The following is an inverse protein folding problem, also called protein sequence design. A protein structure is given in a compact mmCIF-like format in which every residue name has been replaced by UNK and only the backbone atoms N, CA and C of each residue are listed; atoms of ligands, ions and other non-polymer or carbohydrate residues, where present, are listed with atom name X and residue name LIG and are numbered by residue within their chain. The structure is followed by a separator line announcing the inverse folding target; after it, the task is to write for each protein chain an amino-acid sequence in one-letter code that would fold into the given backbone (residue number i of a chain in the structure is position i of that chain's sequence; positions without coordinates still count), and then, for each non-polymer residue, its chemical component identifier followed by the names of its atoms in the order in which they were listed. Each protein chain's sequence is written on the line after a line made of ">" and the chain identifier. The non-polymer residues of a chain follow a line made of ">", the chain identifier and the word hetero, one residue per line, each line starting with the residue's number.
data_IF_746782109165
#
_entry.id   IF_746782109165
#
_cell.length_a   1.000
_cell.length_b   1.000
_cell.length_c   1.000
_cell.angle_alpha   90.00
_cell.angle_beta   90.00
_cell.angle_gamma   90.00
#
_symmetry.space_group_name_H-M   'P 1'
#
loop_
_entity.id
_entity.type
_entity.pdbx_description
1 polymer ?
#
# COMPACT_ATOMS: atom_id res chain seq x y z
N UNK A 1 -15.18 -17.55 21.27
CA UNK A 1 -14.95 -18.13 19.64
C UNK A 1 -14.10 -17.26 19.04
N UNK A 2 -13.79 -18.02 17.86
CA UNK A 2 -13.10 -17.54 17.04
C UNK A 2 -13.66 -17.15 15.40
N UNK A 3 -13.17 -16.43 14.61
CA UNK A 3 -14.02 -16.34 13.14
C UNK A 3 -12.98 -16.32 12.37
N UNK A 4 -13.02 -17.24 10.75
CA UNK A 4 -11.46 -16.51 10.09
C UNK A 4 -12.47 -16.67 8.80
N UNK A 5 -12.11 -15.82 8.03
CA UNK A 5 -12.56 -15.78 6.47
C UNK A 5 -11.61 -15.90 5.30
N UNK A 6 -11.72 -16.11 3.97
CA UNK A 6 -11.22 -15.75 2.42
C UNK A 6 -12.37 -15.44 1.72
N UNK A 7 -11.45 -13.50 1.33
CA UNK A 7 -12.62 -12.93 0.76
C UNK A 7 -11.50 -12.73 -0.76
N UNK A 8 -12.09 -12.15 -2.00
CA UNK A 8 -11.44 -12.32 -2.71
C UNK A 8 -11.02 -10.82 -2.73
N UNK A 9 -11.76 -9.71 -1.96
CA UNK A 9 -11.75 -7.98 -2.22
C UNK A 9 -11.25 -7.85 -1.06
N UNK A 10 -11.02 -8.12 0.77
CA UNK A 10 -10.74 -7.87 1.54
C UNK A 10 -9.67 -9.01 2.35
N UNK A 11 -8.97 -9.70 1.26
CA UNK A 11 -8.19 -11.05 1.38
C UNK A 11 -8.27 -11.66 2.91
N UNK A 12 -7.49 -12.80 3.22
CA UNK A 12 -7.76 -13.72 4.45
C UNK A 12 -7.62 -13.19 5.86
N UNK A 13 -8.50 -13.53 6.78
CA UNK A 13 -8.09 -12.85 7.68
C UNK A 13 -8.56 -13.70 9.22
N UNK A 14 -8.96 -13.49 10.27
CA UNK A 14 -9.99 -13.53 11.41
C UNK A 14 -9.46 -13.00 13.13
N UNK A 15 -10.79 -12.86 13.74
CA UNK A 15 -10.97 -12.47 14.76
C UNK A 15 -10.91 -13.82 15.59
N UNK A 16 -10.42 -13.23 16.81
CA UNK A 16 -10.52 -13.90 17.70
C UNK A 16 -11.21 -13.44 19.36
N UNK A 17 -12.01 -13.61 20.00
CA UNK A 17 -12.79 -13.53 20.80
C UNK A 17 -11.92 -12.74 22.06
N UNK A 18 -11.62 -11.80 23.54
CA UNK A 18 -10.99 -11.37 23.75
C UNK A 18 -10.60 -12.56 24.81
N UNK A 19 -11.84 -13.57 25.60
CA UNK A 19 -11.27 -14.86 26.09
C UNK A 19 -11.12 -15.77 25.23
N UNK A 20 -10.47 -15.26 24.28
CA UNK A 20 -10.75 -16.78 23.05
C UNK A 20 -9.22 -17.37 23.10
N UNK A 21 -9.33 -18.59 23.34
CA UNK A 21 -7.78 -19.32 23.04
C UNK A 21 -7.90 -19.33 21.92
N UNK A 22 -6.83 -19.01 21.30
CA UNK A 22 -6.01 -18.93 19.96
C UNK A 22 -5.72 -20.50 19.21
N UNK A 23 -6.17 -21.36 19.71
CA UNK A 23 -6.55 -22.65 18.85
C UNK A 23 -7.62 -22.87 18.03
N UNK A 24 -8.68 -22.10 18.65
CA UNK A 24 -9.83 -21.62 18.04
C UNK A 24 -9.79 -20.91 16.82
N UNK A 25 -8.55 -20.00 16.46
CA UNK A 25 -8.28 -19.57 15.42
C UNK A 25 -7.97 -20.44 14.37
N UNK A 26 -7.15 -21.61 14.69
CA UNK A 26 -6.82 -22.37 14.03
C UNK A 26 -7.42 -23.56 13.42
N UNK A 27 -8.59 -23.66 14.46
CA UNK A 27 -9.38 -24.60 13.45
C UNK A 27 -10.10 -24.12 12.71
N UNK A 28 -10.89 -22.32 13.24
CA UNK A 28 -11.58 -22.10 12.08
C UNK A 28 -10.59 -21.58 10.86
N UNK A 29 -9.76 -21.40 10.61
CA UNK A 29 -8.75 -21.26 9.49
C UNK A 29 -8.59 -22.61 8.62
N UNK A 30 -8.71 -23.46 9.30
CA UNK A 30 -8.66 -24.95 8.57
C UNK A 30 -9.70 -25.59 7.62
N UNK A 31 -10.80 -24.96 9.01
CA UNK A 31 -12.53 -25.27 8.13
C UNK A 31 -12.55 -24.47 6.25
N UNK A 32 -12.01 -23.11 6.57
CA UNK A 32 -11.78 -22.45 5.23
C UNK A 32 -11.43 -23.27 3.96
N UNK A 33 -10.81 -24.44 4.42
CA UNK A 33 -9.54 -25.25 3.46
C UNK A 33 -10.03 -26.84 3.70
N UNK A 34 -10.24 -27.56 4.55
CA UNK A 34 -10.72 -28.59 4.83
C UNK A 34 -12.55 -28.96 5.16
N UNK A 35 -13.25 -29.10 4.54
CA UNK A 35 -14.47 -29.53 4.41
C UNK A 35 -14.49 -30.23 5.97
N UNK A 36 -14.15 -31.30 6.41
CA UNK A 36 -13.86 -32.45 6.71
C UNK A 36 -13.05 -32.16 8.49
N UNK A 37 -13.00 -30.98 8.24
CA UNK A 37 -12.00 -30.36 9.88
C UNK A 37 -13.53 -29.17 10.22
N UNK A 38 -15.17 -29.44 9.77
CA UNK A 38 -16.12 -29.16 10.42
C UNK A 38 -16.85 -30.33 11.74
N UNK A 39 -15.84 -31.11 11.30
CA UNK A 39 -16.35 -32.67 12.74
C UNK A 39 -16.06 -31.69 13.90
N UNK A 40 -17.49 -32.21 14.80
CA UNK A 40 -17.55 -31.73 16.49
C UNK A 40 -16.76 -33.11 17.25
N UNK A 41 -15.60 -33.47 17.22
CA UNK A 41 -15.28 -34.22 17.86
C UNK A 41 -14.56 -33.28 19.37
N UNK A 42 -14.98 -33.10 20.30
CA UNK A 42 -15.14 -32.11 21.34
C UNK A 42 -15.97 -31.28 21.61
N UNK A 43 -16.09 -30.17 22.74
CA UNK A 43 -16.64 -29.45 23.32
C UNK A 43 -16.73 -28.62 22.22
N UNK A 44 -16.22 -28.30 21.02
CA UNK A 44 -15.83 -26.88 20.06
C UNK A 44 -16.58 -27.49 18.87
N UNK A 45 -17.61 -26.53 18.38
CA UNK A 45 -18.02 -26.23 17.24
C UNK A 45 -17.52 -25.88 16.17
N UNK A 46 -17.65 -26.32 15.15
CA UNK A 46 -16.94 -25.57 14.14
C UNK A 46 -17.68 -25.84 13.00
N UNK A 47 -17.93 -24.63 12.34
CA UNK A 47 -18.81 -24.52 11.28
C UNK A 47 -18.38 -23.85 9.76
N UNK A 48 -18.09 -23.94 9.00
CA UNK A 48 -18.06 -23.36 7.50
C UNK A 48 -18.68 -23.37 6.06
N UNK A 49 -19.06 -21.83 6.09
CA UNK A 49 -20.04 -21.81 4.79
C UNK A 49 -19.42 -20.43 4.23
N UNK A 50 -20.03 -20.76 2.91
CA UNK A 50 -19.68 -19.87 1.63
C UNK A 50 -20.62 -18.87 1.57
N UNK A 51 -20.81 -17.45 1.31
CA UNK A 51 -21.57 -16.14 0.72
C UNK A 51 -22.39 -17.04 -0.11
N UNK A 52 -23.72 -16.14 -0.22
CA UNK A 52 -24.70 -16.75 -1.26
C UNK A 52 -24.11 -16.57 -2.83
N UNK A 53 -22.89 -15.47 -3.01
CA UNK A 53 -21.97 -15.26 -4.46
C UNK A 53 -21.16 -16.02 -4.54
N UNK A 54 -20.45 -17.10 -4.09
CA UNK A 54 -19.29 -17.67 -3.90
C UNK A 54 -17.71 -16.92 -3.71
N UNK A 55 -17.89 -15.65 -3.45
CA UNK A 55 -16.85 -14.71 -3.13
C UNK A 55 -16.22 -14.79 -1.66
N UNK A 56 -16.68 -15.31 -1.02
CA UNK A 56 -15.71 -15.26 0.65
C UNK A 56 -16.21 -16.92 0.64
N UNK A 57 -15.40 -17.54 1.58
CA UNK A 57 -15.87 -18.80 2.79
C UNK A 57 -15.23 -18.05 3.90
N UNK A 58 -16.08 -18.49 5.38
CA UNK A 58 -15.99 -18.15 6.44
C UNK A 58 -16.21 -19.48 7.01
N UNK A 59 -15.65 -19.48 8.22
CA UNK A 59 -15.81 -20.33 9.46
C UNK A 59 -15.68 -19.75 10.72
N UNK A 60 -16.72 -20.33 11.67
CA UNK A 60 -16.37 -19.91 13.09
C UNK A 60 -16.54 -21.46 14.05
N UNK A 61 -15.29 -20.79 14.73
CA UNK A 61 -15.13 -22.37 15.77
C UNK A 61 -15.48 -21.52 17.32
N UNK A 62 -16.12 -22.43 18.09
CA UNK A 62 -16.46 -21.82 19.46
C UNK A 62 -16.83 -22.92 20.12
N UNK A 63 -16.43 -22.72 21.43
CA UNK A 63 -16.22 -23.84 22.70
C UNK A 63 -17.61 -23.32 23.27
N UNK A 64 -18.28 -24.73 23.25
CA UNK A 64 -19.80 -24.56 23.40
C UNK A 64 -19.58 -25.50 24.88
N UNK A 65 -21.03 -24.79 25.83
CA UNK A 65 -20.98 -25.61 27.75
C UNK A 65 -21.91 -26.91 26.81
N UNK A 66 -21.35 -28.14 27.65
CA UNK A 66 -22.03 -28.97 27.50
C UNK A 66 -23.09 -29.75 27.70
N UNK A 67 -24.16 -28.76 27.82
CA UNK A 67 -25.50 -28.71 27.63
C UNK A 67 -26.60 -27.86 27.22
N UNK A 68 -26.12 -27.66 25.83
CA UNK A 68 -26.43 -26.72 25.19
C UNK A 68 -27.51 -27.12 23.90
N UNK A 69 -28.36 -27.44 23.75
CA UNK A 69 -29.31 -28.24 22.89
C UNK A 69 -29.09 -27.85 21.32
N UNK A 70 -30.01 -28.99 20.16
CA UNK A 70 -29.68 -28.43 18.78
C UNK A 70 -29.91 -27.05 18.25
N UNK A 71 -31.26 -26.84 18.47
CA UNK A 71 -31.89 -25.68 18.45
C UNK A 71 -31.32 -24.67 18.78
N UNK A 72 -30.73 -24.48 20.18
CA UNK A 72 -30.15 -22.73 20.31
C UNK A 72 -28.60 -22.73 19.97
N UNK A 73 -27.96 -24.46 19.40
CA UNK A 73 -26.96 -24.28 18.81
C UNK A 73 -26.74 -24.25 17.10
N UNK A 74 -28.06 -24.40 16.47
CA UNK A 74 -28.42 -23.52 15.45
C UNK A 74 -28.87 -21.95 15.16
N UNK A 75 -29.90 -22.01 16.03
CA UNK A 75 -29.65 -20.54 16.08
C UNK A 75 -28.85 -19.06 16.30
N UNK A 76 -27.91 -20.05 17.29
CA UNK A 76 -26.56 -18.95 17.57
C UNK A 76 -25.77 -19.14 16.09
N UNK A 77 -25.70 -20.40 15.55
CA UNK A 77 -25.21 -20.39 14.01
C UNK A 77 -25.63 -19.53 13.63
N UNK A 78 -27.16 -19.21 13.05
CA UNK A 78 -27.48 -18.64 12.15
C UNK A 78 -27.58 -16.99 12.55
N UNK A 79 -27.30 -16.72 13.85
CA UNK A 79 -26.73 -15.32 14.18
C UNK A 79 -25.66 -14.92 13.91
N UNK A 80 -24.58 -16.27 14.09
CA UNK A 80 -23.12 -15.68 14.17
C UNK A 80 -23.09 -15.79 12.26
N UNK A 81 -23.86 -16.52 11.56
CA UNK A 81 -23.57 -16.22 9.68
C UNK A 81 -24.12 -14.76 9.61
N UNK A 82 -25.12 -14.45 10.35
CA UNK A 82 -25.68 -13.38 9.62
C UNK A 82 -24.42 -11.93 10.21
N UNK A 83 -24.12 -12.24 11.33
CA UNK A 83 -23.02 -10.98 11.85
C UNK A 83 -21.94 -11.22 11.19
N UNK A 84 -21.08 -12.33 11.06
CA UNK A 84 -19.99 -12.36 10.43
C UNK A 84 -20.27 -11.96 8.83
N UNK A 85 -21.42 -12.10 8.32
CA UNK A 85 -22.07 -11.55 6.51
C UNK A 85 -21.55 -10.29 6.28
N UNK A 86 -22.64 -9.51 7.32
CA UNK A 86 -23.02 -8.22 7.94
C UNK A 86 -21.19 -7.27 8.17
N UNK A 87 -20.85 -8.09 9.04
CA UNK A 87 -19.53 -6.94 9.21
C UNK A 87 -18.19 -7.81 8.11
N UNK A 88 -18.74 -7.96 7.18
CA UNK A 88 -17.82 -8.70 6.21
C UNK A 88 -18.28 -7.97 4.79
N UNK A 89 -19.17 -7.49 4.46
CA UNK A 89 -19.83 -6.65 3.51
C UNK A 89 -19.73 -5.44 4.19
N UNK A 90 -19.35 -4.75 5.61
CA UNK A 90 -19.20 -3.16 6.13
C UNK A 90 -17.37 -3.18 5.69
N UNK A 91 -16.56 -3.93 5.71
CA UNK A 91 -15.58 -4.54 5.26
C UNK A 91 -14.92 -4.20 3.68
N UNK A 92 -15.94 -4.38 3.20
CA UNK A 92 -15.81 -4.36 1.92
C UNK A 92 -16.12 -3.03 1.42
N UNK A 93 -17.34 -2.75 1.91
CA UNK A 93 -17.49 -1.01 1.52
C UNK A 93 -16.74 -0.18 2.56
N UNK A 94 -15.89 -0.55 3.30
CA UNK A 94 -15.17 0.91 3.91
C UNK A 94 -13.96 0.41 2.81
N UNK A 95 -13.55 -0.31 2.42
CA UNK A 95 -12.10 -0.64 1.50
C UNK A 95 -12.33 -0.31 0.07
N UNK A 96 -13.69 -0.45 -0.25
CA UNK A 96 -14.23 0.38 -1.63
C UNK A 96 -14.40 2.08 -1.21
N UNK A 97 -14.36 2.29 -0.14
CA UNK A 97 -14.71 4.10 0.22
C UNK A 97 -13.02 4.42 0.27
N UNK A 98 -12.24 3.64 0.71
CA UNK A 98 -10.70 4.47 0.81
C UNK A 98 -10.48 3.78 -0.29
N UNK A 99 -10.37 2.73 -1.53
CA UNK A 99 -9.91 3.03 -2.47
C UNK A 99 -10.70 3.85 -3.72
N UNK A 100 -11.76 4.50 -3.75
CA UNK A 100 -12.32 5.67 -4.21
C UNK A 100 -11.98 7.20 -3.95
N UNK A 101 -11.79 7.11 -2.29
CA UNK A 101 -11.09 8.36 -1.95
C UNK A 101 -9.96 8.84 -2.59
N UNK A 102 -8.76 7.63 -2.62
CA UNK A 102 -7.86 7.55 -3.06
C UNK A 102 -7.53 7.99 -4.65
N UNK A 103 -8.62 7.16 -5.40
CA UNK A 103 -8.87 7.68 -6.79
C UNK A 103 -9.16 8.72 -6.98
N UNK A 104 -9.87 9.08 -6.39
CA UNK A 104 -10.61 10.71 -6.54
C UNK A 104 -9.48 11.89 -6.03
N UNK A 105 -8.54 10.93 -5.46
CA UNK A 105 -7.56 12.27 -4.71
C UNK A 105 -6.29 12.44 -5.94
N UNK A 106 -6.22 11.76 -6.51
CA UNK A 106 -5.05 11.12 -7.10
C UNK A 106 -5.84 11.87 -8.08
N UNK A 107 -6.37 11.61 -9.00
CA UNK A 107 -7.39 12.40 -10.15
C UNK A 107 -7.39 13.90 -9.96
N UNK A 108 -8.13 14.47 -8.65
CA UNK A 108 -7.90 15.96 -8.60
C UNK A 108 -6.67 16.39 -8.52
N UNK A 109 -5.47 15.77 -8.17
CA UNK A 109 -4.01 16.07 -8.34
C UNK A 109 -3.76 16.23 -9.52
N UNK A 110 -3.91 15.20 -10.35
CA UNK A 110 -3.56 15.26 -11.91
C UNK A 110 -4.30 16.49 -12.39
N UNK A 111 -5.24 16.82 -12.28
CA UNK A 111 -6.13 17.70 -12.97
C UNK A 111 -5.35 19.04 -12.32
N UNK A 112 -5.02 18.84 -11.33
CA UNK A 112 -4.79 20.47 -11.17
C UNK A 112 -2.79 20.49 -11.56
N UNK A 113 -2.18 19.36 -11.47
CA UNK A 113 -1.28 19.57 -12.34
C UNK A 113 -0.95 19.78 -14.15
N UNK A 114 -2.71 19.06 -14.29
CA UNK A 114 -2.40 19.81 -15.89
C UNK A 114 -2.47 21.49 -15.72
N UNK A 115 -3.62 21.71 -15.07
CA UNK A 115 -4.07 23.23 -14.84
C UNK A 115 -2.59 23.85 -14.58
N UNK A 116 -1.73 23.88 -13.74
CA UNK A 116 -0.65 24.24 -13.35
C UNK A 116 0.18 24.89 -14.68
N UNK A 117 0.36 23.34 -15.34
CA UNK A 117 1.10 23.17 -16.54
C UNK A 117 0.65 24.25 -17.84
N UNK A 118 -0.83 24.36 -17.75
CA UNK A 118 -1.15 25.41 -18.83
C UNK A 118 -1.39 26.92 -18.43
N UNK A 119 -1.37 27.26 -17.35
CA UNK A 119 -1.33 28.78 -16.65
C UNK A 119 0.36 29.23 -17.56
N UNK A 120 -0.05 30.25 -17.33
CA UNK A 120 0.63 31.29 -17.07
C UNK A 120 1.45 31.27 -15.96
N UNK A 121 2.59 31.41 -15.81
CA UNK A 121 3.22 30.66 -14.58
C UNK A 121 4.76 30.56 -15.29
N UNK A 122 5.44 31.27 -14.23
CA UNK A 122 7.15 31.07 -14.42
C UNK A 122 7.49 29.55 -13.94
N UNK A 123 8.31 29.18 -14.76
CA UNK A 123 8.74 27.85 -14.36
C UNK A 123 9.18 27.30 -12.69
N UNK A 124 9.61 28.33 -12.37
CA UNK A 124 10.00 27.88 -10.68
C UNK A 124 8.76 27.70 -9.68
N UNK A 125 7.83 28.69 -9.57
CA UNK A 125 6.56 28.68 -9.28
C UNK A 125 5.63 27.79 -9.66
N UNK A 126 5.93 27.64 -11.23
CA UNK A 126 4.78 26.21 -11.50
C UNK A 126 5.64 24.95 -10.60
N UNK A 127 6.89 24.70 -10.72
CA UNK A 127 7.48 23.26 -9.91
C UNK A 127 7.01 23.25 -8.69
N UNK A 128 6.68 24.55 -7.92
CA UNK A 128 6.69 24.57 -6.53
C UNK A 128 5.60 24.31 -5.94
N UNK A 129 4.60 24.54 -7.09
CA UNK A 129 2.98 23.91 -6.87
C UNK A 129 2.96 22.66 -7.30
N UNK A 130 3.50 22.15 -7.62
CA UNK A 130 3.41 20.83 -8.58
C UNK A 130 3.95 19.72 -7.33
N UNK A 131 5.18 20.43 -7.04
CA UNK A 131 5.76 19.74 -5.79
C UNK A 131 4.23 20.00 -4.38
N UNK A 132 3.68 20.75 -4.21
CA UNK A 132 3.28 20.88 -3.37
C UNK A 132 1.47 19.65 -3.31
N UNK A 133 1.59 19.67 -4.92
CA UNK A 133 0.42 18.67 -5.37
C UNK A 133 1.07 17.28 -5.01
N UNK A 134 2.10 16.86 -5.42
CA UNK A 134 2.78 15.90 -4.80
C UNK A 134 3.04 15.63 -3.45
N UNK A 135 3.10 16.33 -2.56
CA UNK A 135 3.37 16.25 -1.20
C UNK A 135 1.64 16.00 -0.72
N UNK A 136 0.91 16.30 -1.79
CA UNK A 136 -0.52 16.02 -1.06
C UNK A 136 -1.23 14.84 -1.14
N UNK A 137 -0.29 14.12 -1.95
CA UNK A 137 -0.52 12.11 -2.74
C UNK A 137 0.41 12.22 -1.45
N UNK A 138 1.48 11.93 -1.57
CA UNK A 138 2.75 11.01 -0.46
C UNK A 138 3.62 12.68 0.54
N UNK A 139 4.26 11.44 1.04
CA UNK A 139 5.49 12.21 1.77
C UNK A 139 6.52 12.88 0.97
N UNK A 140 6.87 13.55 0.45
CA UNK A 140 7.42 14.51 -0.53
C UNK A 140 8.34 14.82 -0.14
N UNK A 141 8.82 15.62 1.29
CA UNK A 141 9.51 16.57 1.81
C UNK A 141 10.84 16.88 1.00
N UNK A 142 11.53 15.61 0.73
CA UNK A 142 12.91 15.99 0.10
C UNK A 142 12.18 15.50 -1.41
N UNK A 143 12.93 16.68 -2.57
CA UNK A 143 11.91 16.52 -3.84
C UNK A 143 12.31 17.68 -4.84
N UNK A 144 12.93 17.05 -5.98
CA UNK A 144 14.18 17.91 -7.18
C UNK A 144 13.71 17.18 -7.90
N UNK A 145 13.34 18.27 -9.34
CA UNK A 145 12.82 17.78 -10.60
C UNK A 145 14.24 18.23 -11.73
N UNK A 146 14.79 17.75 -12.42
CA UNK A 146 15.81 17.72 -13.44
C UNK A 146 15.32 18.08 -14.69
N UNK A 147 15.36 18.70 -15.47
CA UNK A 147 15.58 19.08 -16.83
C UNK A 147 16.97 18.00 -17.68
N UNK A 148 16.53 17.25 -18.46
CA UNK A 148 17.63 16.71 -19.11
C UNK A 148 17.82 16.70 -20.36
N UNK A 149 19.29 16.80 -21.15
CA UNK A 149 19.51 17.13 -22.67
C UNK A 149 19.97 15.96 -22.67
N UNK A 150 19.41 15.21 -24.21
CA UNK A 150 20.08 14.27 -24.27
C UNK A 150 21.70 14.45 -25.30
N UNK A 151 21.40 15.66 -25.82
CA UNK A 151 22.83 15.79 -26.79
C UNK A 151 23.61 16.40 -25.82
N UNK A 152 23.75 16.74 -24.79
CA UNK A 152 25.30 17.15 -24.32
C UNK A 152 25.16 16.40 -22.86
N UNK A 153 24.45 15.23 -22.59
CA UNK A 153 24.07 14.48 -21.63
C UNK A 153 24.43 14.84 -20.10
N UNK A 154 23.40 16.05 -19.93
CA UNK A 154 23.66 16.56 -18.75
C UNK A 154 22.32 16.78 -18.56
N UNK A 155 22.65 17.02 -17.03
CA UNK A 155 21.22 17.47 -16.28
C UNK A 155 21.11 19.11 -15.94
N UNK A 156 19.89 19.41 -15.48
CA UNK A 156 20.06 20.92 -14.97
C UNK A 156 18.45 20.62 -13.43
N UNK A 157 18.93 20.73 -12.57
CA UNK A 157 18.74 21.03 -11.39
C UNK A 157 17.29 22.11 -11.80
N UNK A 158 16.05 22.08 -11.85
CA UNK A 158 14.59 22.96 -12.09
C UNK A 158 13.83 23.31 -10.88
N UNK A 159 14.35 21.88 -9.79
CA UNK A 159 13.96 21.91 -8.41
C UNK A 159 14.54 21.52 -7.56
N UNK A 160 14.92 22.15 -6.86
CA UNK A 160 15.30 20.83 -5.72
C UNK A 160 15.36 21.69 -4.13
N UNK A 161 14.03 20.73 -2.66
CA UNK A 161 13.85 21.13 -1.97
C UNK A 161 14.31 19.61 -1.02
N UNK A 162 15.10 19.88 0.09
CA UNK A 162 15.58 18.80 0.82
C UNK A 162 15.31 19.26 2.21
N UNK A 163 15.15 18.58 3.58
CA UNK A 163 14.87 18.86 4.60
C UNK A 163 16.24 18.97 5.43
N UNK A 164 17.31 18.49 4.98
CA UNK A 164 18.65 18.74 5.83
C UNK A 164 19.72 19.91 4.94
N UNK A 165 19.62 19.89 3.05
CA UNK A 165 20.45 20.46 2.55
C UNK A 165 19.57 22.02 2.47
N UNK A 166 20.45 23.10 2.48
CA UNK A 166 20.46 24.51 2.14
C UNK A 166 20.41 24.51 0.66
N UNK A 167 21.08 23.32 -0.13
CA UNK A 167 20.97 23.83 -1.29
C UNK A 167 19.88 24.20 -2.20
N UNK A 168 20.21 25.64 -2.97
CA UNK A 168 19.16 26.47 -3.87
C UNK A 168 19.37 25.76 -5.22
N UNK A 169 18.78 25.28 -6.15
CA UNK A 169 18.99 24.94 -7.22
C UNK A 169 19.22 26.02 -8.04
N UNK A 170 20.34 26.22 -8.91
CA UNK A 170 20.74 26.98 -9.84
C UNK A 170 20.38 26.49 -11.45
N UNK A 171 19.06 26.75 -11.80
CA UNK A 171 18.89 26.26 -13.06
C UNK A 171 19.30 26.52 -14.45
N UNK A 172 20.69 27.38 -13.99
CA UNK A 172 21.41 27.47 -15.64
C UNK A 172 22.65 26.44 -15.74
N UNK A 173 23.25 26.00 -14.07
CA UNK A 173 24.20 25.02 -14.24
C UNK A 173 23.84 23.73 -14.59
N UNK A 174 24.33 23.10 -15.52
CA UNK A 174 24.64 22.13 -15.91
C UNK A 174 25.50 21.32 -15.43
N UNK A 175 24.85 19.56 -14.97
CA UNK A 175 25.81 18.77 -14.46
C UNK A 175 25.67 17.36 -15.23
N UNK A 176 27.37 16.95 -15.75
CA UNK A 176 27.38 15.94 -16.76
C UNK A 176 27.56 14.90 -16.14
N UNK A 177 27.53 13.44 -16.76
CA UNK A 177 27.41 12.21 -16.26
C UNK A 177 28.74 12.12 -15.60
N UNK A 178 29.82 12.47 -16.02
CA UNK A 178 31.28 12.52 -16.13
C UNK A 178 31.46 13.54 -14.14
N UNK A 179 30.98 14.71 -14.18
CA UNK A 179 30.88 15.38 -12.57
C UNK A 179 29.72 14.64 -11.87
N UNK A 180 29.35 13.77 -11.99
CA UNK A 180 28.29 12.98 -11.14
C UNK A 180 28.28 11.45 -11.01
N UNK A 181 29.28 10.63 -11.03
CA UNK A 181 29.81 9.66 -10.90
C UNK A 181 28.60 8.87 -10.12
N UNK A 182 28.52 7.78 -10.36
CA UNK A 182 27.68 7.03 -9.25
C UNK A 182 25.98 7.45 -8.85
N UNK A 183 25.48 8.27 -9.64
CA UNK A 183 24.62 9.26 -9.74
C UNK A 183 23.20 8.42 -10.09
N UNK A 184 22.21 8.21 -9.07
CA UNK A 184 21.13 7.46 -9.38
C UNK A 184 20.20 8.50 -9.94
N UNK A 185 20.09 9.58 -10.75
CA UNK A 185 19.46 10.60 -11.26
C UNK A 185 19.73 9.88 -12.70
N UNK A 186 21.10 9.94 -13.19
CA UNK A 186 21.56 9.58 -14.52
C UNK A 186 21.41 7.70 -14.42
N UNK A 187 21.35 6.90 -13.39
CA UNK A 187 21.40 5.81 -13.78
C UNK A 187 20.07 5.12 -13.86
N UNK A 188 18.94 6.07 -13.51
CA UNK A 188 17.55 6.22 -13.82
C UNK A 188 16.68 6.65 -14.91
N UNK A 189 17.82 7.68 -15.88
CA UNK A 189 17.82 8.24 -17.13
C UNK A 189 18.03 7.08 -18.15
N UNK A 190 19.43 6.73 -17.70
CA UNK A 190 19.35 5.22 -18.66
C UNK A 190 18.98 4.11 -18.51
N UNK A 191 18.33 4.04 -16.97
CA UNK A 191 17.11 2.65 -17.39
C UNK A 191 15.77 2.87 -17.63
N UNK A 192 15.56 4.43 -17.70
CA UNK A 192 14.08 4.38 -18.48
C UNK A 192 13.04 3.99 -18.10
N UNK A 193 12.68 3.41 -16.72
CA UNK A 193 11.88 2.90 -16.35
C UNK A 193 11.71 3.39 -14.90
N UNK A 194 10.33 4.18 -14.29
CA UNK A 194 10.11 4.04 -12.89
C UNK A 194 10.80 3.29 -11.97
N UNK A 195 11.20 3.63 -10.75
CA UNK A 195 11.63 3.20 -9.86
C UNK A 195 11.77 3.59 -8.37
N UNK A 196 11.17 2.27 -7.35
CA UNK A 196 10.85 2.80 -6.36
C UNK A 196 11.64 1.42 -4.96
N UNK A 197 11.89 2.30 -3.97
CA UNK A 197 12.28 1.47 -3.11
C UNK A 197 12.88 1.99 -1.91
N UNK A 198 13.75 1.09 -0.63
CA UNK A 198 14.87 1.39 -0.28
C UNK A 198 16.16 1.77 -1.10
N UNK A 199 16.85 2.81 -0.60
CA UNK A 199 17.77 3.15 -1.73
C UNK A 199 18.55 1.99 -2.20
N UNK A 200 19.69 1.45 -1.02
CA UNK A 200 20.30 0.40 -1.37
C UNK A 200 19.46 -0.95 -2.29
N UNK A 201 18.15 -1.07 -2.71
CA UNK A 201 18.06 -2.00 -3.22
C UNK A 201 17.57 -1.18 -4.62
N UNK A 202 17.31 0.17 -4.62
CA UNK A 202 17.04 1.15 -5.86
C UNK A 202 18.58 0.48 -6.74
N UNK A 203 20.07 0.70 -5.92
CA UNK A 203 21.10 1.19 -6.44
C UNK A 203 21.84 -0.43 -7.01
N UNK A 204 20.88 -1.09 -6.06
CA UNK A 204 21.69 -2.70 -6.78
C UNK A 204 20.63 -3.08 -7.73
N UNK A 205 19.39 -2.70 -8.51
CA UNK A 205 18.58 -2.77 -9.81
C UNK A 205 19.11 -1.69 -10.11
N UNK A 206 19.75 -0.88 -9.84
CA UNK A 206 20.18 0.13 -11.25
C UNK A 206 21.89 -0.04 -11.50
N UNK A 207 22.12 -1.55 -10.88
CA UNK A 207 23.93 -1.32 -10.99
C UNK A 207 24.60 -0.02 -10.34
N UNK A 208 24.43 0.47 -9.71
CA UNK A 208 24.94 1.29 -9.15
C UNK A 208 25.62 1.81 -7.62
N UNK A 209 27.13 1.50 -7.37
CA UNK A 209 27.42 1.84 -6.06
C UNK A 209 27.37 2.78 -5.24
N UNK A 210 26.91 2.66 -4.13
CA UNK A 210 27.46 3.96 -3.02
C UNK A 210 28.10 4.70 -3.07
N UNK A 211 28.29 5.97 -3.01
CA UNK A 211 28.72 7.47 -3.69
C UNK A 211 28.57 8.47 -2.39
N UNK A 212 29.71 8.69 -1.29
CA UNK A 212 29.02 9.67 -0.24
C UNK A 212 29.61 10.87 -1.14
N UNK A 213 29.62 11.36 -1.67
CA UNK A 213 29.97 12.59 -2.44
C UNK A 213 28.94 13.38 -2.84
N UNK A 214 27.98 12.52 -3.59
CA UNK A 214 26.53 13.04 -3.60
C UNK A 214 25.87 13.37 -1.81
N UNK A 215 26.66 13.31 -0.91
CA UNK A 215 25.61 13.49 0.66
C UNK A 215 25.22 11.94 0.75
N UNK A 216 24.42 12.06 1.64
CA UNK A 216 23.58 10.73 2.66
C UNK A 216 22.30 10.31 1.95
N UNK A 217 22.79 9.24 1.14
CA UNK A 217 21.55 8.15 0.94
C UNK A 217 19.70 8.60 1.62
N UNK A 218 19.02 8.83 1.41
CA UNK A 218 17.55 8.81 1.65
C UNK A 218 17.49 7.14 2.09
N UNK A 219 16.15 7.51 2.91
CA UNK A 219 15.71 5.94 3.31
C UNK A 219 14.82 4.92 1.97
N UNK A 220 14.30 6.03 1.55
CA UNK A 220 13.77 5.36 0.37
C UNK A 220 14.06 6.38 -1.07
N UNK A 221 14.07 5.94 -1.67
CA UNK A 221 13.51 6.65 -3.22
C UNK A 221 12.98 6.14 -4.24
N UNK A 222 12.59 7.11 -5.13
CA UNK A 222 11.65 7.30 -6.20
C UNK A 222 12.22 8.31 -6.99
N UNK A 223 12.20 7.67 -8.29
CA UNK A 223 12.28 8.18 -9.33
C UNK A 223 11.28 7.74 -10.47
N UNK A 224 11.14 8.51 -11.26
CA UNK A 224 10.21 8.71 -12.56
C UNK A 224 10.73 8.80 -13.86
#
# INVERSE_FOLDING_TARGET
>A
MAVSWRDWAVGSDGAVSPEGNPSLRKRAEAALSDPDAESAAGPVLVHAWENGDGTARMAVAAAMPAAVDAAATKSWLDLARILVGATLDATRAQARIVSLEKSKRLQQALYEIADLASADLEMPEMLRRIHAVVGSLMSADNCYIVLYDEQRRSVRFLHFVDQKDTYVAEPEREFTEEEMPNSLTFALLRHGQAVRGPSIAVRQKLGVMPDLSHGPDSVDWMGV
#
